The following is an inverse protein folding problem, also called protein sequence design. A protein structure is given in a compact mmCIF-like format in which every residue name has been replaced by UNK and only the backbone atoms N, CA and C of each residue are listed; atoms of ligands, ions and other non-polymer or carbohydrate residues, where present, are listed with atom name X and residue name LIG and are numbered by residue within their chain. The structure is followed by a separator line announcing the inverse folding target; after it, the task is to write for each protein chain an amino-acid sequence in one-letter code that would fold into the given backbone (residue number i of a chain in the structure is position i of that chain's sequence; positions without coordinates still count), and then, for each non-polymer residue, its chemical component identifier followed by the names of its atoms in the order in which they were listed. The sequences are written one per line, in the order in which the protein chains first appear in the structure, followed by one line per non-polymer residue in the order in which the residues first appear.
data_IF_676684876652
#
_entry.id   IF_676684876652
#
_cell.length_a   1.000
_cell.length_b   1.000
_cell.length_c   1.000
_cell.angle_alpha   90.00
_cell.angle_beta   90.00
_cell.angle_gamma   90.00
#
_symmetry.space_group_name_H-M   'P 1'
#
loop_
_entity.id
_entity.type
_entity.pdbx_description
1 polymer ?
#
# COMPACT_ATOMS: atom_id res chain seq x y z
N UNK A 1 -15.16 6.87 20.17
CA UNK A 1 -14.30 5.91 19.97
C UNK A 1 -12.85 6.66 19.37
N UNK A 2 -12.94 7.73 20.23
CA UNK A 2 -11.45 9.09 19.65
C UNK A 2 -10.44 8.98 20.75
N UNK A 3 -10.62 8.24 22.10
CA UNK A 3 -9.51 8.55 23.05
C UNK A 3 -8.20 7.47 22.99
N UNK A 4 -8.56 6.37 22.46
CA UNK A 4 -7.44 5.40 22.45
C UNK A 4 -5.79 5.79 21.56
N UNK A 5 -6.31 6.69 20.59
CA UNK A 5 -5.58 6.66 18.86
C UNK A 5 -5.20 7.91 19.35
N UNK A 6 -5.85 9.20 20.18
CA UNK A 6 -5.20 10.32 20.60
C UNK A 6 -4.15 10.03 21.57
N UNK A 7 -4.07 9.34 22.69
CA UNK A 7 -3.45 9.20 23.63
C UNK A 7 -1.86 8.53 23.07
N UNK A 8 -2.17 7.71 21.55
CA UNK A 8 -1.02 6.63 21.59
C UNK A 8 0.03 7.85 20.61
N UNK A 9 -1.23 8.98 19.59
CA UNK A 9 -0.52 10.04 18.77
C UNK A 9 0.07 10.63 20.39
N UNK A 10 -0.22 11.35 21.34
CA UNK A 10 0.15 12.22 22.17
C UNK A 10 1.74 11.43 22.58
N UNK A 11 1.77 10.06 22.71
CA UNK A 11 3.36 9.35 23.33
C UNK A 11 3.97 8.86 22.18
N UNK A 12 3.75 8.92 21.26
CA UNK A 12 4.69 8.75 19.88
C UNK A 12 5.05 10.21 20.13
N UNK A 13 4.85 11.65 20.04
CA UNK A 13 5.20 12.40 19.92
C UNK A 13 6.16 12.98 21.13
N UNK A 14 6.20 12.56 22.27
CA UNK A 14 7.16 12.27 23.58
C UNK A 14 7.98 11.87 23.27
N UNK A 15 8.19 10.13 22.85
CA UNK A 15 9.65 9.51 22.31
C UNK A 15 10.22 9.39 21.19
N UNK A 16 9.04 9.91 20.07
CA UNK A 16 10.17 9.92 18.76
C UNK A 16 10.30 11.48 18.35
N UNK A 17 11.85 11.66 17.52
CA UNK A 17 11.75 12.62 16.74
C UNK A 17 11.03 12.83 15.84
N UNK A 18 10.78 11.84 14.92
CA UNK A 18 9.70 11.93 13.64
C UNK A 18 8.26 11.70 14.36
N UNK A 19 7.33 12.30 13.56
CA UNK A 19 6.50 12.84 13.50
C UNK A 19 5.42 11.84 12.57
N UNK A 20 4.24 11.42 13.58
CA UNK A 20 3.55 9.78 13.06
C UNK A 20 2.87 10.46 11.75
N UNK A 21 2.99 9.45 11.09
CA UNK A 21 2.72 9.54 9.50
C UNK A 21 1.42 10.02 9.29
N UNK A 22 1.15 11.27 8.75
CA UNK A 22 -0.12 12.42 8.66
C UNK A 22 -0.17 12.67 7.46
N UNK A 23 -0.79 12.66 6.33
CA UNK A 23 -0.76 13.28 5.25
C UNK A 23 -1.40 14.66 5.00
N UNK A 24 -1.99 14.94 6.03
CA UNK A 24 -2.51 16.93 6.81
C UNK A 24 -3.68 16.41 6.11
N UNK A 25 -4.58 15.65 5.73
CA UNK A 25 -5.93 15.70 5.52
C UNK A 25 -6.34 14.81 6.50
N UNK A 26 -7.19 15.13 7.19
CA UNK A 26 -7.83 14.07 8.48
C UNK A 26 -8.71 12.52 7.84
N UNK A 27 -9.37 12.77 6.68
CA UNK A 27 -10.11 11.57 5.91
C UNK A 27 -8.98 11.16 5.15
N UNK A 28 -7.72 11.69 4.35
CA UNK A 28 -6.80 10.42 3.75
C UNK A 28 -5.91 10.35 4.71
N UNK A 29 -5.98 10.68 6.12
CA UNK A 29 -4.94 10.09 6.83
C UNK A 29 -5.81 8.76 7.54
N UNK A 30 -7.07 9.02 7.82
CA UNK A 30 -7.46 7.91 8.01
C UNK A 30 -7.53 6.57 7.33
N UNK A 31 -7.97 6.59 6.16
CA UNK A 31 -7.84 5.66 4.99
C UNK A 31 -6.56 5.11 4.81
N UNK A 32 -5.41 6.18 4.41
CA UNK A 32 -4.10 5.54 4.66
C UNK A 32 -3.90 4.83 5.88
N UNK A 33 -4.19 5.21 7.03
CA UNK A 33 -3.70 4.27 8.35
C UNK A 33 -4.43 3.12 8.33
N UNK A 34 -5.59 3.28 8.01
CA UNK A 34 -6.51 1.27 7.58
C UNK A 34 -5.71 0.73 6.80
N UNK A 35 -5.53 0.95 5.08
CA UNK A 35 -4.93 0.60 4.21
C UNK A 35 -3.40 -0.20 4.68
N UNK A 36 -2.57 0.74 5.10
CA UNK A 36 -1.30 0.37 5.29
C UNK A 36 -1.20 -0.60 6.42
N UNK A 37 -2.10 -0.40 7.61
CA UNK A 37 -2.08 -1.03 8.96
C UNK A 37 -2.48 -2.69 8.01
N UNK A 38 -3.30 -2.65 6.85
CA UNK A 38 -3.62 -3.95 6.88
C UNK A 38 -2.53 -4.30 5.50
N UNK A 39 -1.97 -3.72 4.97
CA UNK A 39 -1.08 -4.19 4.06
C UNK A 39 0.13 -4.62 4.95
N UNK A 40 0.50 -3.71 5.90
CA UNK A 40 2.02 -4.16 6.82
C UNK A 40 1.74 -5.65 7.48
N UNK A 41 0.39 -6.00 7.59
CA UNK A 41 0.31 -7.19 8.99
C UNK A 41 0.42 -8.42 7.59
N UNK A 42 0.17 -8.45 6.65
CA UNK A 42 0.53 -9.71 5.73
C UNK A 42 0.18 -9.15 4.53
N UNK A 43 1.42 -8.64 4.11
CA UNK A 43 1.36 -8.02 2.93
C UNK A 43 1.21 -9.27 1.56
N UNK A 44 1.76 -10.30 2.06
CA UNK A 44 1.48 -11.28 0.81
C UNK A 44 0.17 -12.04 0.30
N UNK A 45 -0.69 -11.89 1.84
CA UNK A 45 -2.17 -12.33 2.01
C UNK A 45 -2.88 -11.19 0.53
N UNK A 46 -2.35 -9.98 0.67
CA UNK A 46 -3.34 -9.24 -0.12
C UNK A 46 -2.69 -8.81 -1.49
N UNK A 47 -1.43 -8.47 -1.79
CA UNK A 47 -0.33 -8.11 -2.85
C UNK A 47 -0.62 -9.20 -3.57
N UNK A 48 -0.28 -10.52 -3.84
CA UNK A 48 -0.32 -11.39 -4.10
C UNK A 48 -1.71 -11.94 -5.01
N UNK A 49 -2.69 -12.12 -4.27
CA UNK A 49 -4.49 -12.20 -5.42
C UNK A 49 -4.16 -10.62 -6.58
N UNK A 50 -3.74 -9.69 -5.38
CA UNK A 50 -4.06 -7.98 -6.33
C UNK A 50 -3.43 -8.45 -7.32
N UNK A 51 -2.42 -8.44 -7.13
CA UNK A 51 -1.25 -8.83 -8.36
C UNK A 51 -1.48 -9.92 -9.45
N UNK A 52 -2.25 -10.85 -9.58
CA UNK A 52 -2.90 -11.67 -10.19
C UNK A 52 -3.75 -10.83 -10.68
N UNK A 53 -4.57 -11.10 -9.83
CA UNK A 53 -5.82 -10.44 -10.55
C UNK A 53 -5.91 -9.59 -11.52
N UNK A 54 -4.59 -8.18 -10.90
CA UNK A 54 -4.26 -7.09 -11.54
C UNK A 54 -3.29 -7.52 -13.33
N UNK A 55 -2.43 -7.90 -13.10
CA UNK A 55 -2.15 -8.67 -14.48
C UNK A 55 -3.05 -9.81 -15.65
N UNK A 56 -4.13 -10.25 -14.84
CA UNK A 56 -5.23 -11.06 -15.66
C UNK A 56 -5.49 -10.26 -16.11
N UNK A 57 -6.52 -8.74 -15.66
CA UNK A 57 -7.06 -7.37 -16.23
C UNK A 57 -6.20 -6.64 -17.45
N UNK A 58 -5.28 -7.10 -17.14
CA UNK A 58 -3.79 -5.63 -18.10
C UNK A 58 -3.60 -6.70 -19.23
N UNK A 59 -3.56 -7.99 -19.05
CA UNK A 59 -3.03 -9.41 -19.98
C UNK A 59 -4.66 -8.86 -21.08
N UNK A 60 -6.03 -8.78 -20.31
CA UNK A 60 -7.19 -8.91 -21.17
C UNK A 60 -7.07 -7.53 -22.18
N UNK A 61 -6.50 -6.63 -21.47
CA UNK A 61 -6.67 -5.52 -22.00
C UNK A 61 -5.61 -5.17 -22.98
N UNK A 62 -4.22 -5.46 -22.78
CA UNK A 62 -3.12 -5.53 -24.10
C UNK A 62 -2.24 -6.38 -24.51
N UNK A 63 -2.92 -7.75 -24.11
CA UNK A 63 -2.32 -8.93 -25.03
C UNK A 63 -1.23 -8.97 -24.96
N UNK A 64 -0.58 -9.27 -26.41
CA UNK A 64 0.33 -9.18 -27.00
C UNK A 64 1.66 -8.65 -26.31
N UNK A 65 1.13 -7.27 -27.04
CA UNK A 65 1.70 -6.03 -26.16
C UNK A 65 2.59 -5.98 -24.48
N UNK A 66 1.72 -6.92 -23.89
CA UNK A 66 2.36 -6.71 -22.24
C UNK A 66 3.07 -7.75 -22.77
N UNK A 67 3.16 -9.16 -23.91
CA UNK A 67 3.83 -10.08 -23.58
C UNK A 67 5.58 -9.78 -23.86
N UNK A 68 5.29 -9.30 -24.92
CA UNK A 68 6.32 -8.42 -25.23
C UNK A 68 7.45 -7.69 -24.42
N UNK A 69 6.74 -6.89 -23.99
CA UNK A 69 6.95 -5.91 -23.08
C UNK A 69 7.53 -6.48 -21.83
N UNK A 70 7.08 -7.61 -21.19
CA UNK A 70 7.80 -8.17 -20.06
C UNK A 70 8.93 -9.02 -21.01
N UNK A 71 8.72 -9.64 -21.48
CA UNK A 71 9.97 -10.48 -22.30
C UNK A 71 11.45 -9.21 -22.43
N UNK A 72 11.06 -8.13 -22.88
CA UNK A 72 11.83 -7.38 -23.19
C UNK A 72 12.59 -7.01 -21.90
N UNK A 73 11.68 -6.49 -20.85
CA UNK A 73 12.51 -6.19 -20.07
C UNK A 73 12.81 -7.47 -18.72
N UNK A 74 12.26 -9.00 -18.99
CA UNK A 74 12.78 -9.61 -18.10
C UNK A 74 14.59 -10.38 -19.03
N UNK A 75 14.55 -10.15 -20.04
CA UNK A 75 15.70 -10.74 -21.07
C UNK A 75 16.70 -9.44 -21.13
N UNK A 76 16.13 -8.47 -21.25
CA UNK A 76 17.05 -7.13 -21.37
C UNK A 76 17.81 -6.47 -19.84
N UNK A 77 17.51 -7.49 -18.86
CA UNK A 77 18.73 -7.02 -17.42
C UNK A 77 19.69 -8.12 -17.73
#
# INVERSE_FOLDING_TARGET
MKTLSFQLTEKMNEVFLTKPADLGFVFLTHWYKRFTSIIKTAPFIIIVPLSLLFSLLTYLVFGYLLVKLTSILQYGF
#
